data_IF_053519469805
#
_entry.id   IF_053519469805
#
_cell.length_a   1.000
_cell.length_b   1.000
_cell.length_c   1.000
_cell.angle_alpha   90.00
_cell.angle_beta   90.00
_cell.angle_gamma   90.00
#
_symmetry.space_group_name_H-M   'P 1'
#
loop_
_entity.id
_entity.type
_entity.pdbx_description
1 polymer ?
#
# COMPACT_ATOMS: atom_id res chain seq x y z
N UNK A 1 19.26 56.61 49.58
CA UNK A 1 18.82 56.70 47.89
C UNK A 1 19.84 54.94 47.77
N UNK A 2 19.09 54.12 47.75
CA UNK A 2 19.10 53.03 48.05
C UNK A 2 18.95 52.49 46.05
N UNK A 3 20.39 52.03 45.77
CA UNK A 3 20.38 51.70 44.24
C UNK A 3 19.57 50.67 43.59
N UNK A 4 19.13 50.42 42.55
CA UNK A 4 18.76 49.47 42.06
C UNK A 4 19.40 47.96 41.70
N UNK A 5 18.65 46.97 41.86
CA UNK A 5 19.57 45.85 41.91
C UNK A 5 20.27 45.44 40.03
N UNK A 6 21.50 45.05 39.78
CA UNK A 6 21.67 44.63 38.39
C UNK A 6 20.69 43.20 37.81
N UNK A 7 20.73 44.05 36.73
CA UNK A 7 19.86 43.06 35.60
C UNK A 7 20.60 41.57 35.54
N UNK A 8 20.19 40.99 35.22
CA UNK A 8 20.41 39.34 35.48
C UNK A 8 21.21 39.47 33.98
N UNK A 9 22.27 38.18 33.55
CA UNK A 9 22.86 38.38 32.43
C UNK A 9 21.80 37.92 31.55
N UNK A 10 22.00 38.33 29.89
CA UNK A 10 20.57 37.83 29.26
C UNK A 10 21.72 36.23 28.80
N UNK A 11 20.62 35.44 28.63
CA UNK A 11 20.71 34.04 28.07
C UNK A 11 21.43 34.02 26.98
N UNK A 12 22.01 33.02 26.27
CA UNK A 12 23.02 33.19 25.28
C UNK A 12 21.84 32.75 24.37
N UNK A 13 22.06 33.98 23.06
CA UNK A 13 21.09 33.97 21.79
C UNK A 13 21.23 32.45 21.38
N UNK A 14 19.85 32.35 21.13
CA UNK A 14 19.62 30.92 20.81
C UNK A 14 20.43 31.09 18.98
N UNK A 15 21.05 29.87 18.77
CA UNK A 15 21.60 30.13 17.15
C UNK A 15 21.00 30.26 15.95
N UNK A 16 20.91 31.56 15.70
CA UNK A 16 20.30 32.38 14.28
C UNK A 16 20.84 31.49 13.42
N UNK A 17 19.92 30.70 12.71
CA UNK A 17 19.94 29.69 11.77
C UNK A 17 20.23 30.51 10.56
N UNK A 18 20.80 30.83 9.78
CA UNK A 18 20.92 31.88 8.93
C UNK A 18 20.54 31.60 6.99
N UNK A 19 19.96 29.68 7.58
CA UNK A 19 20.03 28.84 5.63
C UNK A 19 19.47 28.96 5.10
N UNK A 20 18.52 29.30 3.70
CA UNK A 20 17.67 29.38 2.80
C UNK A 20 16.87 28.11 3.22
N UNK A 21 15.45 29.81 3.22
CA UNK A 21 14.39 28.46 3.78
C UNK A 21 14.24 27.43 2.09
N UNK A 22 14.80 27.36 1.39
CA UNK A 22 14.32 26.51 0.35
C UNK A 22 15.59 25.30 0.54
N UNK A 23 16.46 25.38 1.40
CA UNK A 23 17.49 24.29 2.14
C UNK A 23 16.87 23.06 2.64
N UNK A 24 15.99 21.94 2.19
CA UNK A 24 16.13 20.90 2.87
C UNK A 24 16.82 19.87 3.21
N UNK A 25 16.65 18.96 4.55
CA UNK A 25 17.59 17.71 4.62
C UNK A 25 17.91 17.03 3.74
N UNK A 26 19.21 16.75 3.49
CA UNK A 26 19.60 16.11 2.33
C UNK A 26 19.54 14.55 2.82
N UNK A 27 18.40 14.42 3.19
CA UNK A 27 17.99 12.44 3.58
C UNK A 27 16.80 12.47 2.44
N UNK A 28 17.13 11.22 1.91
CA UNK A 28 16.30 10.60 0.68
C UNK A 28 15.11 10.17 1.13
N UNK A 29 15.16 9.78 2.05
CA UNK A 29 14.21 9.53 3.11
C UNK A 29 13.11 10.07 3.83
N UNK A 30 13.39 11.18 4.24
CA UNK A 30 12.75 12.19 4.89
C UNK A 30 11.48 12.65 3.54
N UNK A 31 10.52 11.92 3.53
CA UNK A 31 9.60 11.76 2.63
C UNK A 31 7.87 11.97 3.23
N UNK A 32 6.75 12.28 2.91
CA UNK A 32 5.55 12.33 3.13
C UNK A 32 5.14 10.73 3.09
N UNK A 33 4.75 10.48 4.36
CA UNK A 33 4.50 8.79 4.67
C UNK A 33 5.45 7.84 4.70
N UNK A 34 6.86 8.44 4.66
CA UNK A 34 7.86 7.15 5.11
C UNK A 34 7.70 6.55 7.02
N UNK A 35 7.73 5.51 6.75
CA UNK A 35 7.84 5.19 8.40
C UNK A 35 9.41 4.64 8.90
N UNK A 36 9.32 5.24 10.03
CA UNK A 36 10.34 5.22 11.07
C UNK A 36 10.23 4.17 12.19
N UNK A 37 11.42 3.40 12.41
CA UNK A 37 11.66 3.22 13.56
C UNK A 37 11.79 4.00 14.33
N UNK A 38 11.69 4.36 15.98
CA UNK A 38 12.51 4.98 16.92
C UNK A 38 13.36 3.85 17.43
N UNK A 39 14.42 3.94 18.07
CA UNK A 39 15.61 3.35 18.67
C UNK A 39 15.03 2.51 20.12
N UNK A 40 13.77 2.90 20.69
CA UNK A 40 13.21 2.15 21.81
C UNK A 40 12.01 1.69 21.03
N UNK A 41 11.72 1.39 20.11
CA UNK A 41 10.90 0.47 19.04
C UNK A 41 9.14 1.10 18.88
N UNK A 42 9.33 2.21 19.21
CA UNK A 42 8.16 3.17 18.39
C UNK A 42 8.35 3.15 17.19
N UNK A 43 6.82 2.92 16.39
CA UNK A 43 6.64 3.31 14.85
C UNK A 43 6.29 4.36 14.78
N UNK A 44 6.60 5.30 13.53
CA UNK A 44 6.39 6.70 13.35
C UNK A 44 5.50 6.33 11.77
N UNK A 45 5.63 7.57 11.19
CA UNK A 45 5.24 8.09 9.91
C UNK A 45 6.04 9.38 10.14
N UNK A 46 6.80 9.86 8.97
CA UNK A 46 6.80 11.25 8.28
C UNK A 46 5.69 11.94 7.84
N UNK A 47 4.89 12.98 8.52
CA UNK A 47 4.22 13.93 7.95
C UNK A 47 4.81 14.78 7.07
N UNK A 48 5.68 15.21 6.70
CA UNK A 48 6.14 16.18 6.27
C UNK A 48 7.66 16.99 6.87
N UNK A 49 8.69 17.61 6.15
CA UNK A 49 9.24 18.46 6.41
C UNK A 49 8.55 20.00 6.46
N UNK A 50 9.01 20.66 7.64
CA UNK A 50 8.52 22.20 8.02
C UNK A 50 9.79 22.77 7.96
N UNK A 51 9.65 24.02 8.79
CA UNK A 51 10.23 25.06 9.46
C UNK A 51 10.27 25.75 10.88
N UNK A 52 10.99 25.83 11.58
CA UNK A 52 10.16 26.77 12.38
C UNK A 52 10.67 28.11 12.08
N UNK A 53 9.87 29.25 12.28
CA UNK A 53 9.71 30.59 11.83
C UNK A 53 9.73 31.25 12.50
N UNK A 54 10.63 31.12 14.09
CA UNK A 54 11.39 31.94 14.94
C UNK A 54 12.98 31.96 14.13
N UNK A 55 13.89 30.76 13.60
CA UNK A 55 14.97 30.66 13.69
C UNK A 55 15.32 30.09 11.61
N UNK A 56 13.89 29.50 11.13
CA UNK A 56 14.00 29.09 10.06
C UNK A 56 14.40 27.81 10.12
N UNK A 57 14.92 26.81 11.37
CA UNK A 57 15.39 25.54 10.91
C UNK A 57 14.33 24.43 10.06
N UNK A 58 15.41 23.67 9.86
CA UNK A 58 14.00 22.43 9.13
C UNK A 58 14.00 21.74 10.44
N UNK A 59 12.40 20.99 10.14
CA UNK A 59 11.75 20.03 10.97
C UNK A 59 11.13 19.14 10.42
N UNK A 60 11.08 17.82 11.49
CA UNK A 60 10.63 17.09 11.01
C UNK A 60 9.06 16.97 11.72
N UNK A 61 8.08 16.99 11.11
CA UNK A 61 6.79 16.38 11.28
C UNK A 61 6.46 15.20 11.47
N UNK A 62 6.15 14.10 12.35
CA UNK A 62 6.29 13.05 11.92
C UNK A 62 4.61 12.81 13.30
N UNK A 63 4.09 11.55 12.80
CA UNK A 63 3.38 11.39 13.72
C UNK A 63 3.68 9.52 14.16
N UNK A 64 2.69 9.54 15.58
CA UNK A 64 3.11 7.50 15.76
C UNK A 64 2.20 6.32 15.00
N UNK A 65 2.23 5.27 14.89
CA UNK A 65 1.38 4.89 13.73
C UNK A 65 0.39 4.53 14.69
N UNK A 66 0.84 3.99 16.53
CA UNK A 66 -0.39 3.73 16.90
C UNK A 66 -0.94 4.36 17.68
N UNK A 67 -1.07 6.20 17.30
CA UNK A 67 -1.51 7.06 17.43
C UNK A 67 -2.05 8.09 16.80
N UNK A 68 -2.34 8.33 15.61
CA UNK A 68 -2.07 8.99 14.63
C UNK A 68 -2.78 10.44 15.20
N UNK A 69 -3.41 10.40 16.10
CA UNK A 69 -4.20 12.21 16.24
C UNK A 69 -3.37 12.90 16.82
N UNK A 70 -1.52 12.21 17.58
CA UNK A 70 -0.83 13.61 17.83
C UNK A 70 -0.08 13.71 17.13
N UNK A 71 0.75 14.84 16.36
CA UNK A 71 1.74 14.96 15.60
C UNK A 71 2.95 15.72 16.55
N UNK A 72 3.94 15.21 16.18
CA UNK A 72 5.01 15.76 16.90
C UNK A 72 5.89 16.52 15.85
N UNK A 73 6.91 17.39 16.59
CA UNK A 73 7.76 18.23 15.78
C UNK A 73 9.15 17.99 16.35
N UNK A 74 9.95 18.04 15.71
CA UNK A 74 11.49 17.50 16.06
C UNK A 74 12.47 18.81 15.07
N UNK A 75 13.54 19.10 15.45
CA UNK A 75 14.01 19.59 14.35
C UNK A 75 14.90 18.28 13.72
N UNK A 76 15.12 18.71 12.41
CA UNK A 76 15.45 17.69 11.61
C UNK A 76 16.91 16.89 11.78
N UNK A 77 18.03 17.69 12.36
CA UNK A 77 19.20 17.55 12.62
C UNK A 77 19.10 16.43 13.81
N UNK A 78 18.27 16.83 14.68
CA UNK A 78 18.07 16.15 15.85
C UNK A 78 17.46 14.79 15.72
N UNK A 79 16.62 15.03 14.92
CA UNK A 79 15.40 13.42 13.95
C UNK A 79 17.09 12.53 13.69
N UNK A 80 17.27 12.92 12.96
CA UNK A 80 18.57 11.98 12.20
C UNK A 80 19.85 11.78 12.99
N UNK A 81 20.11 12.84 13.88
CA UNK A 81 21.01 12.42 15.28
C UNK A 81 21.15 10.87 15.65
N UNK A 82 22.66 10.11 15.49
CA UNK A 82 22.36 9.14 16.62
C UNK A 82 22.68 9.26 17.96
N UNK A 83 21.79 8.06 18.52
CA UNK A 83 22.31 8.36 20.00
C UNK A 83 22.64 7.25 20.46
N UNK A 84 23.81 7.76 21.38
CA UNK A 84 24.76 6.59 22.22
C UNK A 84 23.65 5.69 23.00
N UNK A 85 23.85 4.08 22.66
CA UNK A 85 23.50 3.25 23.76
C UNK A 85 24.46 2.60 24.66
N UNK A 86 23.94 1.56 25.37
CA UNK A 86 24.81 0.50 25.85
C UNK A 86 25.59 -0.32 25.28
N UNK A 87 24.60 -0.62 23.71
CA UNK A 87 25.51 -1.34 22.42
C UNK A 87 25.75 -1.03 21.84
N UNK A 88 26.57 0.60 21.24
CA UNK A 88 26.94 1.26 20.53
C UNK A 88 25.54 2.16 20.17
N UNK A 89 26.20 3.29 19.19
CA UNK A 89 25.42 4.38 18.55
C UNK A 89 24.69 3.83 17.32
N UNK A 90 23.14 4.39 17.49
CA UNK A 90 22.58 3.96 16.77
C UNK A 90 21.45 5.44 16.24
N UNK A 91 20.79 5.05 15.18
CA UNK A 91 19.90 5.52 14.34
C UNK A 91 18.90 6.11 15.53
N UNK A 92 18.39 7.90 15.83
CA UNK A 92 17.13 7.73 16.76
C UNK A 92 16.01 7.72 16.15
N UNK A 93 15.80 7.49 15.30
CA UNK A 93 14.41 7.67 13.71
C UNK A 93 15.35 6.32 12.79
N UNK A 94 14.88 5.22 13.04
CA UNK A 94 15.50 4.81 11.44
C UNK A 94 14.94 4.25 10.81
N UNK A 95 14.76 4.49 9.12
CA UNK A 95 13.95 3.91 7.96
C UNK A 95 13.73 2.81 8.35
N UNK A 96 11.67 2.39 8.22
CA UNK A 96 11.43 1.37 8.65
C UNK A 96 10.85 0.85 7.17
N UNK A 97 11.35 1.17 5.93
CA UNK A 97 10.76 0.29 4.46
C UNK A 97 11.25 -1.26 5.06
N UNK A 98 10.03 -1.59 4.30
CA UNK A 98 9.66 -3.59 4.16
C UNK A 98 10.50 -4.41 3.17
N UNK A 99 11.10 -5.27 3.83
CA UNK A 99 11.92 -6.14 2.91
C UNK A 99 11.51 -6.43 1.54
N UNK A 100 9.94 -6.42 2.32
CA UNK A 100 8.87 -7.05 0.48
C UNK A 100 9.06 -5.83 -0.32
N UNK A 101 9.57 -4.99 -0.38
CA UNK A 101 8.97 -3.71 -1.14
C UNK A 101 10.67 -3.11 -1.73
N UNK A 102 11.66 -3.90 -1.29
CA UNK A 102 12.95 -3.83 -2.04
C UNK A 102 12.81 -4.10 -3.11
N UNK A 103 12.02 -4.84 -4.12
CA UNK A 103 11.78 -4.85 -5.01
C UNK A 103 11.68 -3.51 -6.21
N UNK A 104 11.05 -2.69 -5.43
CA UNK A 104 10.80 -1.13 -5.96
C UNK A 104 11.84 -0.33 -5.39
N UNK A 105 13.18 -0.59 -5.24
CA UNK A 105 14.30 0.19 -5.05
C UNK A 105 14.70 1.07 -6.14
N UNK A 106 14.23 0.59 -7.04
CA UNK A 106 14.73 0.96 -8.32
C UNK A 106 13.78 2.62 -8.80
N UNK A 107 12.36 3.06 -7.85
CA UNK A 107 11.50 4.06 -7.46
C UNK A 107 11.77 4.61 -6.60
N UNK A 108 11.72 6.07 -6.87
CA UNK A 108 11.86 6.96 -5.70
C UNK A 108 10.62 6.77 -4.60
N UNK A 109 11.33 6.41 -3.27
CA UNK A 109 9.97 6.16 -2.13
C UNK A 109 9.04 6.96 -2.08
N UNK A 110 8.77 8.28 -2.37
CA UNK A 110 7.39 9.10 -2.24
C UNK A 110 6.62 8.56 -3.64
N UNK A 111 7.17 8.03 -5.14
CA UNK A 111 6.55 7.94 -5.76
C UNK A 111 5.63 6.23 -5.70
N UNK A 112 6.38 5.39 -4.45
CA UNK A 112 5.66 4.09 -4.21
C UNK A 112 4.74 5.09 -3.23
N UNK A 113 5.15 5.12 -2.00
CA UNK A 113 4.12 5.71 -1.61
C UNK A 113 2.71 6.66 -2.12
N UNK A 114 2.89 7.35 -2.98
CA UNK A 114 1.81 7.99 -3.57
C UNK A 114 1.19 7.26 -3.89
N UNK A 115 1.59 6.57 -4.51
CA UNK A 115 0.64 5.38 -5.50
C UNK A 115 0.06 4.10 -4.24
N UNK A 116 0.57 4.08 -3.09
CA UNK A 116 -0.09 3.63 -2.32
C UNK A 116 -0.98 3.86 -1.28
N UNK A 117 -1.05 5.46 -1.58
CA UNK A 117 -1.83 6.07 -0.96
C UNK A 117 -3.30 6.43 -1.74
N UNK A 118 -3.31 6.32 -3.27
CA UNK A 118 -4.65 5.95 -3.81
C UNK A 118 -5.30 4.92 -3.56
N UNK A 119 -4.86 3.67 -2.52
CA UNK A 119 -5.38 2.58 -2.40
C UNK A 119 -6.01 2.85 -1.19
N UNK A 120 -5.72 4.03 -0.50
CA UNK A 120 -6.23 4.38 0.93
C UNK A 120 -7.48 5.33 0.70
N UNK A 121 -8.50 5.37 -0.74
CA UNK A 121 -9.20 6.03 -0.70
C UNK A 121 -10.57 5.34 0.17
N UNK A 122 -11.39 6.11 1.19
CA UNK A 122 -11.96 5.33 2.21
C UNK A 122 -13.26 4.31 1.89
N UNK A 123 -13.90 4.19 0.46
CA UNK A 123 -15.01 3.26 0.08
C UNK A 123 -14.15 2.08 -0.23
N UNK A 124 -12.61 1.84 -0.70
CA UNK A 124 -11.94 0.34 -0.91
C UNK A 124 -12.31 -0.14 0.41
N UNK A 125 -12.02 -1.39 0.66
CA UNK A 125 -12.39 -2.33 1.55
C UNK A 125 -11.34 -3.70 1.50
N UNK A 126 -12.14 -4.03 0.25
CA UNK A 126 -11.18 -5.08 -0.76
C UNK A 126 -9.78 -5.12 -1.29
N UNK A 127 -9.63 -4.05 -2.14
CA UNK A 127 -8.54 -3.66 -3.17
C UNK A 127 -8.03 -1.93 -2.51
N UNK A 128 -7.27 -2.23 -1.70
CA UNK A 128 -6.77 -1.23 -1.17
C UNK A 128 -5.28 -1.31 -0.32
N UNK A 129 -4.54 -0.84 0.27
CA UNK A 129 -3.17 -0.60 0.58
C UNK A 129 -2.59 -2.53 1.06
N UNK A 130 -4.10 -2.92 1.94
CA UNK A 130 -3.19 -4.33 2.31
C UNK A 130 -3.43 -5.57 1.34
N UNK A 131 -4.69 -5.03 0.39
CA UNK A 131 -4.20 -5.95 -0.77
C UNK A 131 -2.82 -6.09 -1.28
N UNK A 132 -2.57 -4.98 -1.94
CA UNK A 132 -1.22 -4.35 -2.88
C UNK A 132 0.30 -5.14 -2.06
N UNK A 133 -0.16 -4.88 -0.54
CA UNK A 133 0.85 -5.07 0.75
C UNK A 133 1.35 -6.61 0.57
N UNK A 134 0.23 -7.34 0.78
CA UNK A 134 0.06 -8.47 0.94
C UNK A 134 0.50 -9.14 -0.49
N UNK A 135 0.21 -8.76 -1.45
CA UNK A 135 1.21 -9.19 -2.96
C UNK A 135 2.50 -9.54 -2.76
N UNK A 136 3.27 -8.46 -2.32
CA UNK A 136 4.22 -8.29 -2.38
C UNK A 136 5.08 -9.20 -0.83
N UNK A 137 4.62 -9.03 0.37
CA UNK A 137 5.02 -10.22 1.07
C UNK A 137 4.96 -11.37 0.73
N UNK A 138 3.46 -11.99 0.05
CA UNK A 138 3.50 -13.38 -0.14
C UNK A 138 4.68 -13.56 -1.36
N UNK A 139 5.34 -12.66 -1.91
CA UNK A 139 6.20 -12.57 -3.54
C UNK A 139 7.41 -13.05 -2.61
N UNK A 140 7.86 -11.96 -1.33
CA UNK A 140 8.74 -11.97 -0.65
C UNK A 140 9.13 -13.75 -0.31
N UNK A 141 8.18 -13.89 0.71
CA UNK A 141 7.72 -15.21 1.64
C UNK A 141 8.05 -16.31 1.10
N UNK A 142 7.75 -16.11 -0.55
CA UNK A 142 7.58 -17.58 -1.03
C UNK A 142 9.27 -17.59 -1.68
N UNK A 143 10.60 -16.67 -1.53
CA UNK A 143 11.71 -16.26 -2.63
C UNK A 143 11.01 -15.83 -3.62
N UNK A 144 9.86 -15.39 -4.44
CA UNK A 144 9.50 -15.03 -5.67
C UNK A 144 10.32 -13.51 -6.07
N UNK A 145 11.61 -13.79 -7.22
CA UNK A 145 11.80 -12.40 -7.06
C UNK A 145 11.48 -11.93 -8.36
N UNK A 146 9.85 -10.57 -8.13
CA UNK A 146 9.68 -10.29 -9.28
C UNK A 146 10.90 -9.14 -9.78
N UNK A 147 10.56 -8.70 -11.31
CA UNK A 147 11.45 -8.11 -12.03
C UNK A 147 10.94 -6.49 -11.73
N UNK A 148 11.39 -5.42 -12.66
CA UNK A 148 10.83 -4.43 -12.42
C UNK A 148 9.44 -4.15 -13.32
N UNK A 149 8.84 -4.72 -13.94
CA UNK A 149 7.76 -4.55 -15.08
C UNK A 149 6.78 -4.97 -13.98
N UNK A 150 7.00 -6.46 -13.19
CA UNK A 150 6.16 -7.12 -12.60
C UNK A 150 6.14 -6.27 -11.22
N UNK A 151 7.11 -5.83 -10.35
CA UNK A 151 6.95 -5.25 -9.06
C UNK A 151 6.33 -3.77 -9.45
N UNK A 152 6.32 -3.10 -10.93
CA UNK A 152 5.08 -1.62 -10.73
C UNK A 152 3.45 -2.35 -11.49
N UNK A 153 3.51 -3.33 -12.17
CA UNK A 153 2.12 -4.21 -12.34
C UNK A 153 1.50 -4.34 -10.99
N UNK A 154 2.44 -5.17 -10.13
CA UNK A 154 1.61 -4.94 -8.35
C UNK A 154 1.12 -4.04 -8.00
N UNK A 155 2.18 -2.83 -7.96
CA UNK A 155 2.20 -1.73 -7.08
C UNK A 155 0.86 -0.81 -7.44
N UNK A 156 0.56 -0.78 -9.38
CA UNK A 156 -0.49 -0.17 -9.98
C UNK A 156 -1.45 -0.77 -10.35
N UNK A 157 -2.01 -2.62 -10.68
CA UNK A 157 -2.88 -2.79 -11.09
C UNK A 157 -4.42 -2.26 -10.75
N UNK A 158 -4.41 -1.91 -9.30
CA UNK A 158 -5.89 -1.19 -8.73
C UNK A 158 -5.87 0.12 -8.65
N UNK A 159 -4.41 0.89 -9.01
CA UNK A 159 -4.63 2.03 -8.29
C UNK A 159 -5.20 3.15 -8.80
N UNK A 160 -6.05 2.68 -10.14
CA UNK A 160 -7.51 3.45 -10.24
C UNK A 160 -8.54 2.61 -10.18
N UNK A 161 -9.27 2.80 -9.31
CA UNK A 161 -10.48 1.81 -9.34
C UNK A 161 -11.79 2.42 -8.57
N UNK A 162 -12.80 1.79 -9.60
CA UNK A 162 -14.55 2.46 -9.21
C UNK A 162 -14.75 1.11 -9.28
N UNK A 163 -15.70 0.63 -8.44
CA UNK A 163 -16.56 -0.40 -8.01
C UNK A 163 -17.19 -0.62 -9.59
N UNK A 164 -17.26 -2.12 -10.14
CA UNK A 164 -17.83 -2.13 -11.40
C UNK A 164 -17.89 -1.12 -12.54
N UNK A 165 -16.73 -0.36 -12.44
CA UNK A 165 -15.96 0.14 -13.93
C UNK A 165 -14.90 -0.69 -14.79
N UNK A 166 -15.50 -0.97 -15.48
CA UNK A 166 -15.02 -1.41 -16.76
C UNK A 166 -13.33 -1.08 -17.39
N UNK A 167 -12.79 0.04 -16.96
CA UNK A 167 -11.81 0.95 -17.01
C UNK A 167 -11.01 1.29 -16.41
N UNK A 168 -10.66 0.42 -14.67
CA UNK A 168 -9.82 0.44 -14.05
C UNK A 168 -8.45 0.00 -13.98
N UNK A 169 -8.58 -1.21 -14.91
CA UNK A 169 -7.26 -1.84 -15.11
C UNK A 169 -6.34 -0.97 -16.40
N UNK A 170 -7.34 -0.19 -17.73
CA UNK A 170 -6.73 1.22 -18.12
C UNK A 170 -6.11 1.90 -17.84
N UNK A 171 -7.15 2.32 -16.82
CA UNK A 171 -6.14 3.36 -16.37
C UNK A 171 -5.26 3.15 -15.35
N UNK A 172 -5.41 2.45 -14.36
CA UNK A 172 -3.87 2.12 -13.51
C UNK A 172 -3.05 1.87 -14.71
N UNK A 173 -3.30 0.89 -15.67
CA UNK A 173 -2.14 0.79 -16.61
C UNK A 173 -1.51 1.99 -17.60
N UNK A 174 -2.48 3.42 -17.23
CA UNK A 174 -1.91 4.77 -18.24
C UNK A 174 -1.12 5.28 -17.20
N UNK A 175 -1.04 4.77 -16.27
CA UNK A 175 -0.43 5.29 -14.81
C UNK A 175 0.48 5.71 -14.26
N UNK A 176 1.29 4.17 -15.06
CA UNK A 176 2.65 3.15 -15.18
C UNK A 176 3.67 4.39 -15.71
N UNK A 177 3.61 5.09 -16.65
CA UNK A 177 4.42 5.93 -16.98
C UNK A 177 4.99 7.48 -16.10
N UNK A 178 3.80 7.71 -15.63
CA UNK A 178 3.79 8.60 -14.30
C UNK A 178 4.52 8.30 -13.15
N UNK A 179 3.98 7.02 -13.00
CA UNK A 179 4.95 6.75 -11.60
C UNK A 179 6.23 6.28 -12.10
N UNK A 180 6.83 5.95 -12.90
CA UNK A 180 8.12 5.34 -13.52
C UNK A 180 8.79 6.41 -14.76
N UNK A 181 8.75 7.85 -14.75
CA UNK A 181 8.94 8.42 -15.99
C UNK A 181 10.32 8.06 -16.44
N UNK A 182 11.58 7.82 -15.71
CA UNK A 182 12.73 7.53 -16.17
C UNK A 182 12.82 6.01 -16.23
N UNK A 183 12.52 4.84 -16.34
CA UNK A 183 11.89 3.59 -16.65
C UNK A 183 12.32 3.27 -18.22
N UNK A 184 12.75 2.32 -18.56
CA UNK A 184 12.91 1.93 -20.04
C UNK A 184 11.73 1.69 -20.67
N UNK A 185 11.33 1.99 -22.01
CA UNK A 185 10.03 1.81 -22.82
C UNK A 185 9.30 0.49 -22.15
N UNK A 186 10.41 -0.95 -22.81
CA UNK A 186 9.99 -1.54 -22.42
C UNK A 186 9.74 -1.93 -21.48
N UNK A 187 10.24 -1.77 -19.99
CA UNK A 187 9.69 -2.12 -18.90
C UNK A 187 8.34 -1.76 -18.39
N UNK A 188 7.94 -0.34 -19.12
CA UNK A 188 6.38 0.43 -18.96
C UNK A 188 5.75 -0.29 -19.47
N UNK A 189 6.15 -0.70 -21.21
CA UNK A 189 5.05 -1.63 -21.21
C UNK A 189 4.68 -2.80 -20.83
N UNK A 190 5.29 -3.40 -20.79
CA UNK A 190 5.40 -4.53 -20.39
C UNK A 190 4.65 -4.97 -18.73
N UNK A 191 4.74 -3.58 -17.75
CA UNK A 191 4.09 -3.61 -16.77
C UNK A 191 2.42 -3.37 -16.94
N UNK A 192 2.44 -2.01 -17.74
CA UNK A 192 1.19 -2.36 -18.41
C UNK A 192 0.08 -3.11 -19.04
N UNK A 193 0.91 -3.88 -19.80
CA UNK A 193 0.38 -5.35 -20.46
C UNK A 193 0.25 -6.10 -19.33
N UNK A 194 0.87 -6.46 -18.46
CA UNK A 194 0.41 -7.23 -17.39
C UNK A 194 -0.70 -6.58 -16.42
N UNK A 195 -1.13 -5.44 -16.46
CA UNK A 195 -1.98 -4.86 -15.28
C UNK A 195 -3.11 -5.05 -15.89
N UNK A 196 -3.00 -4.96 -17.66
CA UNK A 196 -4.65 -5.32 -18.04
C UNK A 196 -4.85 -6.50 -18.38
N UNK A 197 -3.93 -7.76 -18.38
CA UNK A 197 -4.42 -9.04 -17.63
C UNK A 197 -4.67 -9.21 -16.93
N UNK A 198 -4.75 -8.76 -15.57
CA UNK A 198 -5.41 -8.81 -14.17
C UNK A 198 -6.80 -8.60 -14.44
N UNK A 199 -7.53 -7.74 -15.48
CA UNK A 199 -9.02 -7.61 -15.33
C UNK A 199 -9.48 -8.61 -15.50
N UNK A 200 -9.12 -9.90 -16.58
CA UNK A 200 -10.03 -10.95 -17.09
C UNK A 200 -8.72 -12.65 -16.49
N UNK A 201 -8.14 -11.71 -15.88
CA UNK A 201 -6.93 -12.84 -14.50
C UNK A 201 -6.28 -13.89 -16.21
N UNK A 202 -6.22 -13.60 -17.32
CA UNK A 202 -6.01 -13.81 -18.51
C UNK A 202 -4.13 -13.70 -19.07
N UNK A 203 -3.04 -14.32 -18.79
CA UNK A 203 -2.04 -14.21 -19.20
C UNK A 203 -2.15 -13.92 -20.45
N UNK A 204 -1.14 -12.74 -21.04
CA UNK A 204 -1.20 -12.49 -22.29
C UNK A 204 0.68 -12.81 -22.92
N UNK A 205 1.25 -13.27 -21.82
CA UNK A 205 2.54 -13.75 -21.72
C UNK A 205 2.77 -14.26 -20.46
N UNK A 206 4.20 -15.59 -20.45
CA UNK A 206 4.69 -16.30 -19.26
C UNK A 206 4.96 -15.18 -18.30
N UNK A 207 5.46 -14.01 -18.37
CA UNK A 207 5.39 -13.36 -17.05
C UNK A 207 4.63 -12.05 -16.45
N UNK A 208 3.70 -12.40 -17.00
CA UNK A 208 2.46 -11.68 -16.34
C UNK A 208 1.44 -13.01 -15.52
N UNK A 209 1.83 -14.30 -15.76
CA UNK A 209 1.62 -15.53 -15.28
C UNK A 209 1.83 -15.32 -13.02
N UNK A 210 2.62 -14.93 -13.04
CA UNK A 210 3.51 -14.63 -11.31
C UNK A 210 2.33 -13.50 -10.70
N UNK A 211 2.02 -12.34 -11.67
CA UNK A 211 1.27 -11.11 -11.13
C UNK A 211 -0.28 -11.49 -11.17
N UNK A 212 -0.75 -12.48 -11.58
CA UNK A 212 -2.21 -12.97 -11.72
C UNK A 212 -2.33 -13.61 -10.57
N UNK A 213 -1.00 -15.08 -10.43
CA UNK A 213 -1.34 -15.75 -9.37
C UNK A 213 -1.30 -15.15 -7.92
N UNK A 214 -0.44 -13.95 -7.76
CA UNK A 214 -0.22 -13.38 -6.78
C UNK A 214 -1.37 -12.55 -6.54
N UNK A 215 -2.57 -11.92 -7.51
CA UNK A 215 -3.66 -11.51 -6.88
C UNK A 215 -5.02 -12.21 -6.76
N UNK A 216 -4.47 -13.27 -7.37
CA UNK A 216 -5.68 -14.93 -6.95
C UNK A 216 -5.65 -15.15 -5.86
N UNK A 217 -4.01 -15.09 -4.99
CA UNK A 217 -3.64 -15.92 -4.12
C UNK A 217 -4.77 -16.12 -2.92
N UNK A 218 -5.42 -15.03 -2.63
CA UNK A 218 -6.64 -14.71 -1.19
C UNK A 218 -7.61 -15.70 -1.85
N UNK A 219 -7.92 -16.34 -3.21
CA UNK A 219 -8.37 -17.14 -3.09
C UNK A 219 -8.06 -18.77 -2.56
N UNK A 220 -6.92 -18.63 -2.31
CA UNK A 220 -6.79 -19.79 -1.12
C UNK A 220 -6.29 -19.80 0.34
N UNK A 221 -6.77 -18.22 0.82
CA UNK A 221 -7.10 -18.14 2.21
C UNK A 221 -7.81 -18.99 3.19
N UNK A 222 -7.21 -19.22 4.52
CA UNK A 222 -8.39 -19.68 5.45
C UNK A 222 -9.53 -19.29 5.12
N UNK A 223 -10.90 -20.24 5.32
CA UNK A 223 -12.26 -20.29 4.88
C UNK A 223 -12.71 -18.61 5.44
N UNK A 224 -12.76 -18.48 6.71
CA UNK A 224 -13.21 -17.43 7.22
C UNK A 224 -12.35 -16.06 7.05
N UNK A 225 -11.42 -16.09 5.94
CA UNK A 225 -10.69 -14.82 5.79
C UNK A 225 -11.20 -15.11 4.13
N UNK A 226 -11.35 -15.38 3.99
CA UNK A 226 -11.62 -16.08 2.23
C UNK A 226 -13.81 -15.06 2.43
N UNK A 227 -14.22 -15.90 3.67
CA UNK A 227 -15.64 -15.07 3.48
C UNK A 227 -15.51 -13.39 3.72
N UNK A 228 -14.70 -13.27 4.64
CA UNK A 228 -14.49 -11.59 5.34
C UNK A 228 -13.88 -10.38 3.94
N UNK A 229 -13.07 -11.39 2.64
CA UNK A 229 -12.63 -10.69 1.45
C UNK A 229 -14.15 -10.52 0.93
N UNK A 230 -14.96 -11.41 0.88
CA UNK A 230 -16.10 -11.40 -0.08
C UNK A 230 -17.02 -10.23 0.68
N UNK A 231 -17.41 -10.44 2.03
CA UNK A 231 -17.81 -8.94 2.67
C UNK A 231 -17.09 -7.62 2.14
N UNK A 232 -16.15 -7.60 1.74
CA UNK A 232 -14.89 -6.36 1.89
C UNK A 232 -15.95 -6.37 0.37
N UNK A 233 -15.70 -7.02 -1.46
CA UNK A 233 -16.22 -6.65 -1.73
C UNK A 233 -17.47 -6.37 -2.38
N UNK A 234 -18.57 -6.96 -1.59
CA UNK A 234 -19.91 -6.44 -0.98
C UNK A 234 -20.17 -5.26 -0.43
N UNK A 235 -18.97 -4.40 0.26
CA UNK A 235 -18.57 -3.11 0.79
C UNK A 235 -18.81 -2.33 0.22
N UNK A 236 -17.75 -2.59 -1.11
CA UNK A 236 -17.69 -1.73 -1.97
C UNK A 236 -18.38 -1.58 -3.11
N UNK A 237 -19.07 -2.57 -3.36
CA UNK A 237 -20.45 -2.55 -4.44
C UNK A 237 -21.81 -2.17 -3.84
N UNK A 238 -21.64 -2.42 -2.67
CA UNK A 238 -23.40 -2.13 -2.17
C UNK A 238 -23.88 -0.96 -3.14
N UNK A 239 -23.50 0.24 -2.78
CA UNK A 239 -24.01 1.27 -3.26
C UNK A 239 -24.49 1.35 -4.59
N UNK A 240 -23.38 0.65 -5.96
CA UNK A 240 -23.64 0.79 -6.83
C UNK A 240 -24.88 -0.57 -7.39
N UNK A 241 -24.66 -1.95 -6.75
CA UNK A 241 -25.99 -2.99 -6.67
C UNK A 241 -26.91 -2.25 -6.11
N UNK A 242 -27.02 -1.70 -4.98
CA UNK A 242 -28.24 -1.43 -4.85
C UNK A 242 -29.23 -0.36 -5.37
N UNK A 243 -28.62 1.33 -6.57
CA UNK A 243 -28.60 1.44 -7.45
C UNK A 243 -29.23 0.68 -8.96
N UNK A 244 -28.40 -0.12 -9.08
CA UNK A 244 -28.82 -0.75 -10.38
C UNK A 244 -29.77 -2.05 -10.22
N UNK A 245 -29.79 -2.44 -8.67
CA UNK A 245 -30.80 -3.50 -8.76
C UNK A 245 -32.20 -2.82 -7.70
N UNK A 246 -31.96 -2.24 -6.96
CA UNK A 246 -33.31 -1.70 -6.29
C UNK A 246 -33.42 -2.46 -4.99
N UNK A 247 -32.76 -3.20 -4.80
CA UNK A 247 -32.49 -4.48 -3.70
C UNK A 247 -32.04 -3.52 -2.62
N UNK A 248 -32.06 -4.02 -1.24
CA UNK A 248 -31.91 -3.77 0.10
C UNK A 248 -31.41 -4.99 1.09
N UNK A 249 -31.02 -4.51 2.05
CA UNK A 249 -30.53 -5.86 3.34
C UNK A 249 -30.11 -6.69 2.62
N UNK A 250 -30.82 -8.34 2.94
CA UNK A 250 -30.65 -9.13 3.11
C UNK A 250 -30.93 -9.62 1.39
N UNK A 251 -31.54 -9.42 1.04
CA UNK A 251 -31.66 -9.45 -0.41
C UNK A 251 -30.51 -8.78 -1.59
N UNK A 252 -30.35 -7.34 -1.69
CA UNK A 252 -28.93 -6.68 -1.81
C UNK A 252 -27.94 -8.18 -1.79
N UNK A 253 -27.89 -8.60 -0.50
CA UNK A 253 -26.03 -9.42 0.37
C UNK A 253 -26.47 -11.07 -1.24
N UNK A 254 -27.86 -11.46 -1.19
CA UNK A 254 -28.11 -12.71 -1.68
C UNK A 254 -27.72 -12.62 -3.07
N UNK A 255 -28.18 -11.32 -3.94
CA UNK A 255 -28.13 -10.94 -5.18
C UNK A 255 -26.43 -10.81 -5.33
N UNK A 256 -25.58 -9.89 -4.65
CA UNK A 256 -24.12 -9.72 -4.54
C UNK A 256 -23.47 -11.44 -4.98
N UNK A 257 -23.94 -12.30 -3.84
CA UNK A 257 -23.31 -13.45 -3.71
C UNK A 257 -23.11 -14.27 -4.59
N UNK A 258 -24.67 -14.08 -5.57
CA UNK A 258 -25.05 -15.00 -6.52
C UNK A 258 -24.30 -14.70 -7.67
N UNK A 259 -24.16 -13.72 -7.69
CA UNK A 259 -23.37 -12.78 -9.11
C UNK A 259 -22.17 -13.25 -8.68
N UNK A 260 -21.13 -12.99 -7.76
CA UNK A 260 -20.05 -13.63 -7.03
C UNK A 260 -19.69 -15.36 -7.60
N UNK A 261 -20.83 -15.76 -6.98
CA UNK A 261 -20.83 -17.06 -7.34
C UNK A 261 -20.88 -17.81 -8.72
N UNK A 262 -21.45 -16.89 -9.61
CA UNK A 262 -21.52 -17.40 -10.91
C UNK A 262 -19.77 -17.07 -11.56
N UNK A 263 -19.19 -15.89 -11.33
CA UNK A 263 -18.27 -15.17 -11.85
C UNK A 263 -16.59 -16.07 -10.98
N UNK A 264 -16.98 -16.73 -9.67
CA UNK A 264 -16.25 -18.19 -9.50
C UNK A 264 -16.20 -18.86 -9.51
N UNK A 265 -17.29 -19.78 -10.27
CA UNK A 265 -17.84 -21.00 -11.04
C UNK A 265 -16.72 -20.83 -12.60
N UNK A 266 -16.73 -19.84 -13.18
CA UNK A 266 -16.71 -19.53 -14.58
C UNK A 266 -15.19 -19.53 -14.45
N UNK A 267 -14.31 -18.80 -13.23
CA UNK A 267 -13.43 -19.23 -12.62
C UNK A 267 -12.72 -20.38 -12.58
N UNK A 268 -13.45 -20.89 -12.00
CA UNK A 268 -13.17 -22.67 -11.90
C UNK A 268 -12.89 -23.52 -12.57
N UNK A 269 -13.66 -22.91 -14.06
CA UNK A 269 -13.77 -24.21 -15.61
C UNK A 269 -12.47 -24.26 -15.94
N UNK A 270 -11.20 -23.28 -15.50
CA UNK A 270 -9.79 -23.19 -15.88
C UNK A 270 -9.38 -24.52 -15.11
N UNK A 271 -8.46 -25.25 -16.09
CA UNK A 271 -7.95 -26.08 -15.74
C UNK A 271 -6.75 -26.06 -14.48
N UNK A 272 -6.10 -24.81 -14.89
CA UNK A 272 -5.21 -24.66 -13.01
C UNK A 272 -6.08 -22.94 -13.21
N UNK A 273 -5.99 -22.55 -11.35
CA UNK A 273 -6.29 -20.97 -10.92
C UNK A 273 -5.08 -20.72 -10.84
N UNK A 274 -3.73 -21.42 -10.48
CA UNK A 274 -2.55 -20.79 -10.13
C UNK A 274 -1.59 -21.55 -11.26
N UNK A 275 -0.87 -20.58 -12.37
CA UNK A 275 -0.04 -20.88 -13.56
C UNK A 275 0.98 -21.23 -12.68
N UNK A 276 2.15 -20.65 -11.94
CA UNK A 276 3.14 -20.74 -11.59
C UNK A 276 3.95 -22.35 -10.35
N UNK A 277 4.68 -22.79 -10.01
CA UNK A 277 4.87 -23.51 -9.17
C UNK A 277 4.95 -23.02 -8.20
N UNK A 278 5.41 -21.66 -7.74
CA UNK A 278 5.20 -20.94 -6.02
C UNK A 278 4.23 -20.39 -5.87
N UNK A 279 3.10 -21.19 -6.45
CA UNK A 279 1.36 -21.14 -5.87
C UNK A 279 0.87 -22.44 -6.22
N UNK A 280 1.27 -23.35 -6.82
CA UNK A 280 0.95 -24.76 -6.95
C UNK A 280 0.48 -24.89 -5.88
N UNK A 281 0.48 -25.07 -4.35
CA UNK A 281 -0.16 -25.35 -3.03
C UNK A 281 -1.48 -24.92 -2.94
N UNK A 282 -1.62 -23.52 -3.63
CA UNK A 282 -2.64 -22.62 -3.42
C UNK A 282 -4.31 -23.11 -3.93
N UNK A 283 -3.90 -23.86 -4.93
CA UNK A 283 -4.69 -24.27 -5.81
C UNK A 283 -6.31 -25.52 -5.36
N UNK A 284 -5.51 -26.16 -4.53
CA UNK A 284 -7.17 -26.84 -3.58
C UNK A 284 -7.75 -26.55 -2.78
N UNK A 285 -6.84 -25.60 -2.03
CA UNK A 285 -7.77 -24.67 -1.01
C UNK A 285 -8.68 -23.36 -1.49
N UNK A 286 -8.29 -23.04 -3.17
CA UNK A 286 -8.87 -21.88 -3.78
C UNK A 286 -10.25 -22.57 -4.18
N UNK A 287 -9.87 -23.96 -4.52
CA UNK A 287 -11.22 -24.78 -5.21
C UNK A 287 -12.15 -25.01 -4.49
N UNK A 288 -11.65 -25.39 -2.78
CA UNK A 288 -12.44 -25.53 -1.84
C UNK A 288 -13.41 -24.58 -1.55
N UNK A 289 -12.97 -23.46 -1.61
CA UNK A 289 -13.29 -21.93 -1.29
C UNK A 289 -14.66 -21.96 -1.97
N UNK A 290 -14.04 -21.80 -3.46
CA UNK A 290 -14.62 -21.59 -4.28
C UNK A 290 -16.28 -22.48 -4.59
N UNK A 291 -15.96 -23.83 -4.58
CA UNK A 291 -16.96 -24.89 -4.08
C UNK A 291 -17.85 -24.71 -3.05
N UNK A 292 -17.41 -24.39 -1.53
CA UNK A 292 -18.41 -24.00 -0.48
C UNK A 292 -19.03 -22.14 -0.87
N UNK A 293 -18.46 -21.42 -1.58
CA UNK A 293 -19.49 -20.30 -2.04
C UNK A 293 -20.24 -19.78 -2.71
N UNK A 294 -19.86 -21.04 -4.07
CA UNK A 294 -20.95 -21.63 -4.91
C UNK A 294 -22.21 -22.47 -4.24
N UNK A 295 -22.14 -23.60 -3.59
CA UNK A 295 -23.31 -24.23 -2.93
C UNK A 295 -23.92 -23.55 -1.86
N UNK A 296 -23.46 -22.15 -1.20
CA UNK A 296 -23.77 -21.68 -0.22
C UNK A 296 -24.65 -20.30 -1.00
N UNK A 297 -24.85 -20.00 -2.11
CA UNK A 297 -25.71 -19.10 -2.85
C UNK A 297 -26.16 -19.76 -3.30
N UNK A 298 -26.00 -20.97 -4.37
CA UNK A 298 -27.67 -22.13 -4.61
C UNK A 298 -28.10 -22.08 -3.37
N UNK A 299 -27.79 -22.80 -2.47
CA UNK A 299 -28.78 -23.25 -1.18
C UNK A 299 -29.37 -21.54 -0.58
N UNK A 300 -29.23 -20.45 -1.00
CA UNK A 300 -29.96 -19.14 -0.14
C UNK A 300 -31.05 -18.77 -1.32
N UNK A 301 -31.24 -19.61 -2.89
CA UNK A 301 -31.98 -19.50 -3.88
C UNK A 301 -33.43 -20.18 -3.73
N UNK A 302 -33.53 -21.55 -3.00
CA UNK A 302 -34.59 -22.29 -2.33
C UNK A 302 -35.05 -21.56 -1.14
#
# INVERSE_FOLDING_TARGET
>A
MTQPPDKPAAAPAAPTFHGDPSELPADPDLVYGMPYRHYKGGAYAAVGVGRFEADLAPVVVYRALRDPSLLWVRRADVFSEPVATPQGAVPRFAPDWPAALACLDFLPRQAVLDVLALHDTPYRRYHDRRHILEMFEAAHARGVALDRAQALAVLCHDAVYVPGCEHNEAASAAMIESVAPGEARAVLERAARIVLDTRDHRPSSADAQIVLDLDLFRLAAPPDVFDRHSQDVFAENRALLAARTGKQGDALLAEFMRRRAAFLSHLAQRLQLFLTAAFADCEALARANIARAVAAAEGASD
#
